data_IF_111020873471
#
_entry.id   IF_111020873471
#
_cell.length_a   1.000
_cell.length_b   1.000
_cell.length_c   1.000
_cell.angle_alpha   90.00
_cell.angle_beta   90.00
_cell.angle_gamma   90.00
#
_symmetry.space_group_name_H-M   'P 1'
#
loop_
_entity.id
_entity.type
_entity.pdbx_description
1 polymer ?
#
# COMPACT_ATOMS: atom_id res chain seq x y z
N UNK A 1 -53.88 39.05 -11.26
CA UNK A 1 -52.90 39.90 -11.39
C UNK A 1 -51.55 39.03 -11.20
N UNK A 2 -50.76 38.65 -12.28
CA UNK A 2 -49.42 37.42 -11.83
C UNK A 2 -48.40 38.65 -11.51
N UNK A 3 -47.44 37.75 -10.39
CA UNK A 3 -46.35 38.73 -10.43
C UNK A 3 -45.48 37.38 -10.42
N UNK A 4 -44.46 38.02 -11.39
CA UNK A 4 -43.08 37.12 -12.25
C UNK A 4 -42.29 37.37 -10.95
N UNK A 5 -42.02 36.47 -10.41
CA UNK A 5 -40.93 36.52 -9.50
C UNK A 5 -39.53 36.07 -10.00
N UNK A 6 -38.69 36.72 -10.61
CA UNK A 6 -37.28 36.77 -11.05
C UNK A 6 -36.62 36.48 -10.11
N UNK A 7 -35.79 35.04 -10.52
CA UNK A 7 -34.87 34.45 -9.25
C UNK A 7 -33.09 34.27 -10.56
N UNK A 8 -32.65 35.56 -9.48
CA UNK A 8 -31.29 36.00 -9.83
C UNK A 8 -30.72 35.00 -9.36
N UNK A 9 -29.88 34.04 -10.31
CA UNK A 9 -29.10 33.34 -10.12
C UNK A 9 -27.68 33.66 -9.96
N UNK A 10 -27.48 33.67 -8.56
CA UNK A 10 -25.85 34.52 -8.02
C UNK A 10 -25.00 33.00 -8.70
N UNK A 11 -24.63 33.44 -9.54
CA UNK A 11 -23.28 31.78 -9.84
C UNK A 11 -22.12 32.86 -9.28
N UNK A 12 -21.78 32.14 -8.18
CA UNK A 12 -20.50 32.18 -7.39
C UNK A 12 -19.62 31.57 -8.30
N UNK A 13 -18.92 32.47 -8.61
CA UNK A 13 -17.61 31.97 -9.44
C UNK A 13 -16.55 31.85 -8.51
N UNK A 14 -16.80 30.46 -7.95
CA UNK A 14 -15.67 29.65 -7.23
C UNK A 14 -14.42 30.36 -8.04
N UNK A 15 -13.76 30.73 -6.93
CA UNK A 15 -11.86 30.87 -7.73
C UNK A 15 -11.15 29.69 -8.05
N UNK A 16 -11.39 29.26 -9.02
CA UNK A 16 -10.50 28.16 -9.43
C UNK A 16 -8.83 27.96 -8.62
N UNK A 17 -9.48 26.75 -8.11
CA UNK A 17 -8.65 25.92 -7.21
C UNK A 17 -7.67 25.45 -8.39
N UNK A 18 -6.83 26.17 -8.90
CA UNK A 18 -5.78 25.33 -9.54
C UNK A 18 -5.59 24.03 -9.42
N UNK A 19 -6.05 22.79 -10.61
CA UNK A 19 -5.83 21.60 -10.42
C UNK A 19 -4.75 20.77 -10.32
N UNK A 20 -4.28 21.02 -9.15
CA UNK A 20 -3.14 19.99 -9.00
C UNK A 20 -3.12 18.95 -9.84
N UNK A 21 -2.07 18.94 -10.97
CA UNK A 21 -2.83 17.87 -12.44
C UNK A 21 -2.43 16.42 -11.71
N UNK A 22 -3.45 16.23 -11.39
CA UNK A 22 -3.99 14.47 -10.58
C UNK A 22 -4.60 14.71 -9.39
N UNK A 23 -4.98 13.33 -8.35
CA UNK A 23 -6.08 13.21 -7.74
C UNK A 23 -5.71 12.59 -6.50
N UNK A 24 -5.55 12.50 -5.55
CA UNK A 24 -5.61 12.08 -4.34
C UNK A 24 -6.20 10.51 -4.16
N UNK A 25 -5.71 9.62 -4.40
CA UNK A 25 -6.61 8.71 -4.23
C UNK A 25 -7.06 7.79 -2.99
N UNK A 26 -5.88 7.80 -1.93
CA UNK A 26 -6.22 7.39 -0.84
C UNK A 26 -5.20 8.67 0.65
N UNK A 27 -5.88 8.73 1.59
CA UNK A 27 -4.84 9.30 3.18
C UNK A 27 -5.38 10.70 2.18
N UNK A 28 -4.45 11.48 3.22
CA UNK A 28 -4.37 13.24 2.98
C UNK A 28 -3.12 13.54 2.42
N UNK A 29 -3.11 13.67 1.28
CA UNK A 29 -1.99 14.23 0.71
C UNK A 29 -2.37 15.92 0.28
N UNK A 30 -2.67 16.05 1.72
CA UNK A 30 -1.95 18.15 1.75
C UNK A 30 -1.45 18.01 2.81
N UNK A 31 -1.70 17.26 4.29
CA UNK A 31 -0.66 16.98 4.78
C UNK A 31 -0.57 16.39 6.06
N UNK A 32 -0.55 14.65 5.22
CA UNK A 32 0.01 13.48 5.97
C UNK A 32 0.15 12.46 5.34
N UNK A 33 -0.37 11.43 5.20
CA UNK A 33 -0.05 10.02 4.52
C UNK A 33 -1.16 10.14 3.45
N UNK A 34 -0.50 10.08 1.90
CA UNK A 34 -1.58 10.18 0.86
C UNK A 34 -1.25 8.86 -0.23
N UNK A 35 -2.01 8.74 -0.60
CA UNK A 35 -1.62 8.11 -2.12
C UNK A 35 -2.12 9.31 -3.60
N UNK A 36 -1.01 9.87 -3.89
CA UNK A 36 -1.16 10.89 -5.07
C UNK A 36 -1.03 10.14 -6.57
N UNK A 37 -1.91 10.79 -7.46
CA UNK A 37 -1.78 10.24 -9.36
C UNK A 37 -1.78 11.55 -9.78
N UNK A 38 -0.26 11.71 -10.34
CA UNK A 38 -0.42 12.52 -11.28
C UNK A 38 -1.25 12.58 -12.47
N UNK A 39 -1.69 13.36 -13.38
CA UNK A 39 -2.36 13.24 -15.13
C UNK A 39 -1.78 12.53 -15.94
N UNK A 40 -0.41 12.60 -15.48
CA UNK A 40 0.59 11.13 -16.75
C UNK A 40 0.54 9.92 -16.29
N UNK A 41 -0.22 9.71 -15.36
CA UNK A 41 -0.34 8.37 -14.44
C UNK A 41 0.71 7.82 -13.48
N UNK A 42 1.57 8.67 -13.74
CA UNK A 42 2.81 8.51 -12.06
C UNK A 42 1.91 8.70 -10.88
N UNK A 43 2.42 8.15 -9.91
CA UNK A 43 1.94 7.34 -8.83
C UNK A 43 3.01 7.82 -7.47
N UNK A 44 2.75 8.58 -6.34
CA UNK A 44 3.54 8.35 -5.03
C UNK A 44 2.80 8.08 -4.00
N UNK A 45 2.98 7.35 -3.29
CA UNK A 45 3.08 6.87 -1.97
C UNK A 45 3.58 7.18 -0.57
N UNK A 46 3.46 7.69 0.10
CA UNK A 46 4.05 8.94 1.19
C UNK A 46 3.75 9.88 1.85
N UNK A 47 4.44 10.52 2.60
CA UNK A 47 4.26 11.99 3.44
C UNK A 47 3.67 13.40 2.44
N UNK A 48 2.89 14.05 2.67
CA UNK A 48 2.90 15.16 1.59
C UNK A 48 2.83 16.48 2.81
N UNK A 49 3.05 17.66 2.78
CA UNK A 49 2.74 19.25 3.18
C UNK A 49 2.96 19.57 2.16
N UNK A 50 1.42 20.51 2.86
CA UNK A 50 1.11 21.63 1.67
C UNK A 50 0.45 21.18 0.43
N UNK A 51 0.49 20.31 0.25
CA UNK A 51 0.00 19.23 -0.90
C UNK A 51 1.58 18.88 -1.95
N UNK A 52 3.03 18.89 -1.20
CA UNK A 52 3.80 18.55 -1.44
C UNK A 52 4.21 17.56 -1.11
N UNK A 53 4.99 16.30 -2.21
CA UNK A 53 5.55 15.29 -1.15
C UNK A 53 6.79 15.59 -0.65
N UNK A 54 6.74 15.04 0.96
CA UNK A 54 7.58 15.35 1.55
C UNK A 54 8.54 14.31 2.79
N UNK A 55 9.39 13.77 2.74
CA UNK A 55 10.03 12.60 3.14
C UNK A 55 10.12 10.86 2.26
N UNK A 56 10.00 10.35 2.92
CA UNK A 56 10.23 8.90 2.10
C UNK A 56 8.73 8.20 1.54
N UNK A 57 9.26 7.74 0.47
CA UNK A 57 7.68 7.29 0.00
C UNK A 57 7.95 5.89 -1.45
N UNK A 58 7.02 5.55 -1.85
CA UNK A 58 7.38 4.90 -3.17
C UNK A 58 6.37 5.88 -4.35
N UNK A 59 7.47 6.11 -5.32
CA UNK A 59 7.35 6.25 -5.95
C UNK A 59 6.83 5.33 -7.27
N UNK A 60 5.59 5.04 -8.63
CA UNK A 60 5.54 4.39 -9.64
C UNK A 60 5.67 5.66 -10.32
N UNK A 61 6.44 5.29 -11.98
CA UNK A 61 6.46 6.07 -13.14
C UNK A 61 5.08 5.49 -14.10
N UNK A 62 5.14 6.32 -15.23
CA UNK A 62 3.64 5.49 -16.12
C UNK A 62 3.96 4.94 -16.62
N UNK A 63 4.97 4.06 -16.36
CA UNK A 63 5.53 2.45 -17.01
C UNK A 63 5.09 1.49 -16.01
N UNK A 64 4.67 1.96 -14.81
CA UNK A 64 4.47 1.21 -13.79
C UNK A 64 6.00 0.70 -13.03
N UNK A 65 6.86 1.16 -13.25
CA UNK A 65 8.48 0.50 -12.88
C UNK A 65 8.25 1.52 -11.12
N UNK A 66 8.41 0.54 -9.88
CA UNK A 66 8.52 1.23 -9.13
C UNK A 66 10.19 2.12 -8.06
N UNK A 67 9.78 2.36 -7.31
CA UNK A 67 10.93 3.49 -7.33
C UNK A 67 10.65 3.92 -5.54
N UNK A 68 11.98 3.36 -4.77
CA UNK A 68 11.49 4.44 -3.18
C UNK A 68 12.37 5.62 -3.43
N UNK A 69 11.54 6.90 -3.08
CA UNK A 69 11.94 8.14 -3.18
C UNK A 69 12.10 8.49 -1.95
N UNK A 70 12.79 9.60 -1.73
CA UNK A 70 12.98 10.73 -0.61
C UNK A 70 12.95 12.14 -0.92
N UNK A 71 11.63 12.83 -0.67
CA UNK A 71 11.87 14.26 -0.84
C UNK A 71 12.68 15.14 0.32
N UNK A 72 12.71 16.20 -0.03
CA UNK A 72 12.83 17.33 0.99
C UNK A 72 12.55 18.27 0.30
N UNK A 73 11.60 19.28 0.79
CA UNK A 73 11.60 20.95 0.41
C UNK A 73 10.79 20.16 -1.22
N UNK A 74 10.59 19.56 -1.40
CA UNK A 74 9.52 19.44 -3.27
C UNK A 74 10.46 18.93 -3.95
N UNK A 75 11.73 18.44 -3.42
CA UNK A 75 12.90 17.97 -4.52
C UNK A 75 13.03 16.70 -4.14
N UNK A 76 13.49 15.27 -4.99
CA UNK A 76 14.11 14.27 -4.55
C UNK A 76 15.49 14.47 -4.13
N UNK A 77 15.63 14.17 -3.03
CA UNK A 77 17.35 13.67 -2.45
C UNK A 77 17.89 12.26 -2.20
N UNK A 78 16.84 11.47 -2.56
CA UNK A 78 17.33 10.23 -3.16
C UNK A 78 16.54 9.72 -3.82
N UNK A 79 16.75 8.26 -4.69
CA UNK A 79 15.58 7.46 -5.26
C UNK A 79 16.78 6.35 -5.63
N UNK A 80 16.02 5.30 -5.35
CA UNK A 80 16.61 3.63 -5.79
C UNK A 80 15.16 2.82 -6.96
N UNK A 81 16.04 2.43 -7.54
CA UNK A 81 14.73 1.55 -8.62
C UNK A 81 14.37 0.28 -7.87
N UNK A 82 13.45 -0.19 -7.85
CA UNK A 82 13.19 -1.14 -7.17
C UNK A 82 13.11 -2.49 -8.26
N UNK A 83 14.34 -3.53 -8.07
CA UNK A 83 14.00 -4.64 -9.33
C UNK A 83 12.58 -5.28 -9.33
N UNK A 84 12.73 -6.02 -10.27
CA UNK A 84 12.01 -6.78 -10.74
C UNK A 84 11.42 -8.21 -9.45
N UNK A 85 12.99 -8.31 -9.42
CA UNK A 85 13.21 -9.66 -8.40
C UNK A 85 13.06 -8.95 -7.33
N UNK A 86 13.16 -7.99 -6.64
CA UNK A 86 12.86 -7.53 -5.40
C UNK A 86 11.83 -7.19 -5.18
N UNK A 87 10.60 -6.97 -6.48
CA UNK A 87 9.73 -7.06 -6.59
C UNK A 87 8.36 -8.57 -6.25
N UNK A 88 8.97 -9.03 -7.00
CA UNK A 88 8.99 -11.07 -6.88
C UNK A 88 9.06 -11.55 -5.54
N UNK A 89 10.26 -11.31 -5.09
CA UNK A 89 10.61 -11.75 -3.65
C UNK A 89 9.63 -11.07 -2.48
N UNK A 90 9.23 -9.65 -2.33
CA UNK A 90 8.01 -9.28 -1.36
C UNK A 90 6.63 -9.71 -2.04
N UNK A 91 6.56 -10.01 -2.89
CA UNK A 91 4.79 -11.03 -3.22
C UNK A 91 5.20 -12.32 -2.64
N UNK A 92 6.09 -13.34 -2.70
CA UNK A 92 6.20 -14.00 -2.47
C UNK A 92 6.19 -14.30 -0.87
N UNK A 93 7.25 -13.07 -0.66
CA UNK A 93 7.32 -13.48 1.55
C UNK A 93 5.81 -13.07 1.70
N UNK A 94 5.21 -11.95 1.11
CA UNK A 94 3.19 -11.68 1.36
C UNK A 94 2.41 -13.18 1.31
N UNK A 95 3.11 -14.06 0.77
CA UNK A 95 2.13 -14.84 0.34
C UNK A 95 2.41 -16.07 1.19
N UNK A 96 3.69 -16.56 1.30
CA UNK A 96 3.98 -17.00 2.85
C UNK A 96 3.63 -16.34 3.98
N UNK A 97 3.71 -15.33 4.52
CA UNK A 97 3.33 -14.78 5.72
C UNK A 97 1.62 -14.76 5.85
N UNK A 98 0.73 -15.38 4.37
CA UNK A 98 -0.83 -15.67 4.37
C UNK A 98 -0.96 -16.94 4.50
N UNK A 99 0.11 -18.08 4.32
CA UNK A 99 -0.38 -19.06 4.73
C UNK A 99 0.00 -19.75 6.15
N UNK A 100 1.02 -18.89 7.08
CA UNK A 100 1.49 -18.80 8.07
C UNK A 100 0.21 -18.48 8.75
N UNK A 101 -0.52 -17.36 8.71
CA UNK A 101 -1.80 -17.18 8.83
C UNK A 101 -2.60 -17.69 9.46
N UNK A 102 -3.03 -18.87 7.90
CA UNK A 102 -3.96 -19.60 7.62
C UNK A 102 -3.58 -20.70 8.77
N UNK A 103 -2.19 -20.81 8.51
CA UNK A 103 -1.72 -22.11 10.22
C UNK A 103 -2.16 -21.98 11.20
N UNK A 104 -1.78 -20.64 11.89
CA UNK A 104 -1.89 -20.36 12.98
C UNK A 104 -3.80 -20.48 13.08
N UNK A 105 -4.74 -20.02 12.45
CA UNK A 105 -6.23 -20.41 12.43
C UNK A 105 -6.11 -21.63 12.59
N UNK A 106 -5.52 -22.45 11.98
CA UNK A 106 -6.12 -24.03 12.62
C UNK A 106 -5.19 -24.60 13.25
N UNK A 107 -4.24 -24.11 13.85
CA UNK A 107 -3.37 -24.32 15.18
C UNK A 107 -4.68 -24.08 16.14
N UNK A 108 -5.23 -23.01 16.36
CA UNK A 108 -6.03 -22.18 17.31
C UNK A 108 -7.26 -23.04 17.42
N UNK A 109 -7.39 -23.79 16.63
CA UNK A 109 -9.24 -24.96 16.20
C UNK A 109 -8.66 -26.28 16.65
N UNK A 110 -6.83 -26.77 17.09
CA UNK A 110 -6.40 -27.78 17.14
C UNK A 110 -6.74 -28.66 16.19
N UNK A 111 -6.88 -28.32 15.12
CA UNK A 111 -6.46 -28.93 13.11
C UNK A 111 -5.02 -28.42 13.12
N UNK A 112 -4.11 -29.72 13.70
CA UNK A 112 -3.37 -30.02 13.55
C UNK A 112 -2.56 -30.02 12.52
N UNK A 113 -3.31 -31.36 11.60
CA UNK A 113 -3.00 -31.44 10.30
C UNK A 113 -3.10 -30.37 8.91
N UNK A 114 -4.16 -29.45 8.94
CA UNK A 114 -4.60 -28.33 8.28
C UNK A 114 -3.06 -27.04 8.80
N UNK A 115 -2.92 -26.82 10.19
CA UNK A 115 -1.99 -26.13 11.19
C UNK A 115 -0.86 -26.28 10.08
N UNK A 116 -0.21 -27.86 10.30
CA UNK A 116 1.04 -28.34 9.42
C UNK A 116 1.24 -27.85 8.09
N UNK A 117 0.01 -28.56 7.46
CA UNK A 117 0.02 -27.86 5.69
C UNK A 117 0.48 -26.83 5.44
N UNK A 118 -0.66 -25.61 6.15
CA UNK A 118 -0.17 -24.81 5.94
C UNK A 118 1.10 -23.96 6.34
N UNK A 119 1.70 -24.07 7.14
CA UNK A 119 3.04 -23.90 7.78
C UNK A 119 4.05 -25.07 6.81
N UNK A 120 4.08 -25.56 6.06
CA UNK A 120 4.45 -26.45 5.43
C UNK A 120 4.48 -24.96 3.76
N UNK A 121 3.26 -24.88 3.53
CA UNK A 121 3.42 -23.87 2.17
C UNK A 121 4.19 -22.17 2.43
N UNK A 122 4.36 -21.89 3.72
CA UNK A 122 4.52 -21.13 3.91
C UNK A 122 6.09 -20.85 3.87
N UNK A 123 6.98 -21.95 4.81
CA UNK A 123 8.40 -22.36 4.75
C UNK A 123 8.73 -22.77 3.30
N UNK A 124 8.03 -23.70 2.39
CA UNK A 124 8.48 -23.48 0.80
C UNK A 124 8.63 -22.03 0.45
N UNK A 125 7.74 -20.98 0.41
CA UNK A 125 8.00 -19.73 -0.20
C UNK A 125 9.11 -18.98 0.46
N UNK A 126 8.98 -19.18 2.05
CA UNK A 126 10.25 -18.65 2.76
C UNK A 126 10.99 -19.33 3.54
N UNK A 127 11.72 -19.83 3.32
CA UNK A 127 12.63 -21.34 4.26
C UNK A 127 13.80 -20.79 4.86
N UNK A 128 13.80 -19.26 5.00
CA UNK A 128 14.86 -18.79 6.38
C UNK A 128 13.96 -18.43 6.82
N UNK A 129 12.54 -18.14 6.88
CA UNK A 129 12.01 -17.65 8.02
C UNK A 129 11.84 -18.11 9.31
N UNK A 130 12.93 -17.96 10.53
CA UNK A 130 12.57 -18.61 11.67
C UNK A 130 11.21 -19.10 12.31
N UNK A 131 10.62 -18.13 12.19
CA UNK A 131 8.77 -18.29 13.15
C UNK A 131 8.30 -19.61 12.21
N UNK A 132 8.11 -19.70 11.10
CA UNK A 132 7.24 -20.58 10.19
C UNK A 132 7.58 -21.92 10.79
N UNK A 133 8.86 -21.90 10.84
CA UNK A 133 9.49 -23.43 11.53
C UNK A 133 9.30 -23.83 12.95
N UNK A 134 9.27 -22.48 13.85
CA UNK A 134 8.53 -22.75 15.34
C UNK A 134 7.31 -22.96 15.06
N UNK A 135 6.16 -22.54 14.45
CA UNK A 135 4.80 -22.89 14.17
C UNK A 135 4.51 -24.04 13.88
N UNK A 136 5.37 -24.88 12.81
CA UNK A 136 5.44 -26.14 12.44
C UNK A 136 5.93 -27.18 13.44
N UNK A 137 6.58 -26.99 13.97
CA UNK A 137 7.36 -27.70 15.40
C UNK A 137 6.08 -28.10 16.27
N UNK A 138 5.40 -26.67 16.73
CA UNK A 138 4.63 -26.45 17.65
C UNK A 138 3.30 -27.70 17.62
N UNK A 139 3.24 -26.91 16.09
CA UNK A 139 1.39 -27.87 15.40
C UNK A 139 2.08 -29.42 15.59
N UNK A 140 3.19 -29.65 15.08
CA UNK A 140 3.78 -31.61 15.15
C UNK A 140 3.50 -32.05 16.49
N UNK A 141 4.02 -31.04 17.56
CA UNK A 141 4.24 -31.54 18.74
C UNK A 141 2.48 -31.81 19.32
N UNK A 142 1.73 -31.19 18.84
CA UNK A 142 -0.06 -31.09 19.77
C UNK A 142 -0.60 -32.13 18.45
N UNK A 143 -0.04 -32.49 17.46
CA UNK A 143 -0.83 -33.88 16.95
C UNK A 143 -0.36 -35.37 17.26
N UNK A 144 0.47 -35.01 19.07
CA UNK A 144 0.85 -36.42 19.83
C UNK A 144 -0.59 -36.05 20.95
#
# INVERSE_FOLDING_TARGET
MKKTLCLVLLTILAPGTAAFAGSCLEGDCQNGTGTFQWNNGARFTGSFINATPDGKGTYFNKDGNEYLVEYQDGRVVSSKAVSKEEIELKKRHREAMKYNQAGVLYHQKKDFESAIFFYNQAITLWPDNPEFHHNYRRAKAGER
#
